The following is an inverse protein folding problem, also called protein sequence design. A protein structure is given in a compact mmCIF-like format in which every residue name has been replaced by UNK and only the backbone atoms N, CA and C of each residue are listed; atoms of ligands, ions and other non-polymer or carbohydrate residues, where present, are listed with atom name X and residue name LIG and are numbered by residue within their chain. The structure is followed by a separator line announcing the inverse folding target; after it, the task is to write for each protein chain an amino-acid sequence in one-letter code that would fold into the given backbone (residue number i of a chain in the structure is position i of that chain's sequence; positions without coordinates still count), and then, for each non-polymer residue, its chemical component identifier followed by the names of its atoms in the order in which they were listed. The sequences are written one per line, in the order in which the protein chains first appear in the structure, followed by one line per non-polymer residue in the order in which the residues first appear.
data_IF_480601944765
#
_entry.id   IF_480601944765
#
_cell.length_a   1.000
_cell.length_b   1.000
_cell.length_c   1.000
_cell.angle_alpha   90.00
_cell.angle_beta   90.00
_cell.angle_gamma   90.00
#
_symmetry.space_group_name_H-M   'P 1'
#
loop_
_entity.id
_entity.type
_entity.pdbx_description
1 polymer ?
#
# COMPACT_ATOMS: atom_id res chain seq x y z
N UNK A 1 46.06 8.70 52.51
CA UNK A 1 45.12 8.13 53.22
C UNK A 1 43.85 8.39 52.57
N UNK A 2 43.81 7.03 51.36
CA UNK A 2 43.50 5.93 51.79
C UNK A 2 42.17 6.04 51.74
N UNK A 3 41.00 5.79 51.16
CA UNK A 3 40.24 4.28 50.57
C UNK A 3 39.21 4.20 49.69
N UNK A 4 39.60 3.48 48.38
CA UNK A 4 38.76 2.95 47.24
C UNK A 4 37.79 1.43 48.22
N UNK A 5 36.48 1.36 48.32
CA UNK A 5 36.59 -0.20 48.29
C UNK A 5 35.71 -0.30 46.60
N UNK A 6 36.63 -1.25 45.65
CA UNK A 6 35.46 -2.01 45.56
C UNK A 6 33.99 -2.73 44.89
N UNK A 7 33.89 -2.19 43.60
CA UNK A 7 32.46 -2.97 43.14
C UNK A 7 32.46 -3.93 41.96
N UNK A 8 33.14 -4.69 42.53
CA UNK A 8 33.01 -6.04 41.83
C UNK A 8 31.84 -6.86 42.86
N UNK A 9 31.13 -7.50 42.08
CA UNK A 9 29.64 -7.79 41.87
C UNK A 9 28.33 -7.50 41.80
N UNK A 10 27.60 -7.65 40.75
CA UNK A 10 26.41 -7.98 40.42
C UNK A 10 26.35 -8.23 38.92
N UNK A 11 26.78 -8.69 38.21
CA UNK A 11 26.45 -9.23 37.05
C UNK A 11 25.93 -11.08 37.20
N UNK A 12 24.49 -11.10 37.68
CA UNK A 12 23.95 -12.81 36.83
C UNK A 12 22.71 -12.53 37.57
N UNK A 13 21.60 -12.46 36.66
CA UNK A 13 20.83 -13.38 36.63
C UNK A 13 20.12 -12.50 34.68
N UNK A 14 20.17 -13.43 34.20
CA UNK A 14 19.42 -14.13 33.34
C UNK A 14 17.69 -13.87 33.00
N UNK A 15 17.34 -13.41 31.95
CA UNK A 15 16.24 -12.94 31.72
C UNK A 15 15.99 -13.24 30.07
N UNK A 16 16.41 -14.87 29.73
CA UNK A 16 15.49 -14.92 28.93
C UNK A 16 14.02 -14.93 28.80
N UNK A 17 13.78 -14.60 27.31
CA UNK A 17 11.94 -15.15 26.94
C UNK A 17 10.55 -14.26 27.65
N UNK A 18 10.64 -12.96 27.14
CA UNK A 18 9.15 -12.84 27.53
C UNK A 18 8.95 -11.92 25.89
N UNK A 19 9.57 -12.36 24.69
CA UNK A 19 9.03 -11.80 23.26
C UNK A 19 8.11 -12.58 22.25
N UNK A 20 7.37 -13.91 23.41
CA UNK A 20 6.54 -14.87 22.60
C UNK A 20 5.04 -14.62 23.43
N UNK A 21 4.66 -13.80 24.00
CA UNK A 21 3.63 -13.87 24.46
C UNK A 21 2.78 -12.55 24.05
N UNK A 22 3.28 -11.95 23.40
CA UNK A 22 2.02 -10.44 22.93
C UNK A 22 1.09 -10.80 21.40
N UNK A 23 1.91 -12.24 20.54
CA UNK A 23 1.24 -12.87 19.80
C UNK A 23 -0.05 -13.77 19.93
N UNK A 24 -0.57 -13.85 20.74
CA UNK A 24 -1.74 -14.57 20.73
C UNK A 24 -3.12 -14.45 21.29
N UNK A 25 -3.42 -12.91 21.52
CA UNK A 25 -4.57 -12.37 21.68
C UNK A 25 -5.14 -11.44 20.74
N UNK A 26 -4.54 -11.47 19.40
CA UNK A 26 -5.45 -10.31 18.36
C UNK A 26 -6.04 -11.25 17.26
N UNK A 27 -6.71 -12.18 17.22
CA UNK A 27 -7.31 -12.80 16.83
C UNK A 27 -8.55 -12.81 17.16
N UNK A 28 -9.31 -11.94 17.51
CA UNK A 28 -10.39 -10.87 17.50
C UNK A 28 -10.87 -9.50 16.86
N UNK A 29 -9.64 -9.00 16.54
CA UNK A 29 -9.92 -7.78 15.85
C UNK A 29 -10.56 -7.49 14.56
N UNK A 30 -11.42 -7.34 14.25
CA UNK A 30 -11.82 -6.97 13.15
C UNK A 30 -11.58 -6.21 12.03
N UNK A 31 -11.29 -6.44 10.78
CA UNK A 31 -10.73 -6.06 9.61
C UNK A 31 -10.93 -4.10 9.92
N UNK A 32 -11.82 -3.86 10.36
CA UNK A 32 -12.27 -2.08 10.27
C UNK A 32 -11.42 -1.89 11.70
N UNK A 33 -11.06 -2.63 12.43
CA UNK A 33 -10.28 -1.82 13.63
C UNK A 33 -8.89 -1.66 13.00
N UNK A 34 -8.47 -2.36 12.61
CA UNK A 34 -7.05 -2.32 12.23
C UNK A 34 -6.83 -1.11 11.31
N UNK A 35 -7.72 -1.11 10.09
CA UNK A 35 -7.65 0.16 9.36
C UNK A 35 -7.95 1.42 10.26
N UNK A 36 -9.10 1.55 11.06
CA UNK A 36 -8.78 2.55 12.16
C UNK A 36 -8.01 2.89 12.72
N UNK A 37 -7.27 2.25 13.59
CA UNK A 37 -5.74 2.10 14.23
C UNK A 37 -5.30 2.41 13.50
N UNK A 38 -4.57 1.91 11.95
CA UNK A 38 -3.44 2.52 11.28
C UNK A 38 -3.85 4.24 10.89
N UNK A 39 -5.11 4.63 10.63
CA UNK A 39 -5.80 6.10 10.11
C UNK A 39 -5.45 6.70 11.57
N UNK A 40 -5.58 6.34 12.60
CA UNK A 40 -5.53 7.05 13.60
C UNK A 40 -3.79 7.48 14.06
N UNK A 41 -2.86 6.23 14.05
CA UNK A 41 -1.54 6.44 14.29
C UNK A 41 -0.81 7.50 13.19
N UNK A 42 -1.54 7.06 11.90
CA UNK A 42 -1.06 8.26 10.88
C UNK A 42 -1.27 9.66 10.95
N UNK A 43 -2.50 9.80 11.86
CA UNK A 43 -3.04 11.35 11.86
C UNK A 43 -4.54 11.40 10.65
N UNK A 44 -4.49 10.53 10.30
CA UNK A 44 -5.39 10.56 8.54
C UNK A 44 -6.80 10.83 9.21
N UNK A 45 -7.56 12.56 9.01
CA UNK A 45 -8.55 12.96 8.93
C UNK A 45 -9.93 12.88 8.31
N UNK A 46 -10.39 12.72 8.03
CA UNK A 46 -11.85 12.95 6.61
C UNK A 46 -10.94 14.24 6.18
N UNK A 47 -10.67 15.21 6.51
CA UNK A 47 -9.80 16.69 5.65
C UNK A 47 -8.54 16.43 5.30
N UNK A 48 -8.28 15.32 5.74
CA UNK A 48 -6.53 14.63 4.68
C UNK A 48 -6.78 14.65 3.25
N UNK A 49 -5.86 15.14 2.61
CA UNK A 49 -5.79 15.26 1.24
C UNK A 49 -4.43 14.64 0.60
N UNK A 50 -4.73 13.86 -0.20
CA UNK A 50 -3.61 12.82 -0.72
C UNK A 50 -3.44 13.35 -1.76
N UNK A 51 -2.04 13.38 -2.55
CA UNK A 51 -1.34 13.86 -3.61
C UNK A 51 -0.76 12.03 -4.31
N UNK A 52 -1.56 11.32 -4.94
CA UNK A 52 -0.78 10.15 -5.74
C UNK A 52 -0.23 10.27 -6.34
N UNK A 53 0.65 10.03 -6.43
CA UNK A 53 2.31 9.90 -7.76
C UNK A 53 2.67 8.75 -8.32
N UNK A 54 2.44 8.08 -9.37
CA UNK A 54 3.05 7.17 -10.34
C UNK A 54 4.21 7.90 -10.83
N UNK A 55 5.22 7.30 -9.96
CA UNK A 55 6.80 7.41 -10.22
C UNK A 55 7.38 6.60 -11.73
N UNK A 56 6.45 5.41 -12.37
CA UNK A 56 7.10 4.50 -13.51
C UNK A 56 6.82 5.57 -14.56
N UNK A 57 7.90 5.38 -15.77
CA UNK A 57 7.46 5.83 -17.05
C UNK A 57 6.33 6.08 -17.95
N UNK A 58 6.13 6.77 -18.39
CA UNK A 58 5.03 7.27 -19.01
C UNK A 58 4.31 6.74 -19.62
N UNK A 59 4.99 5.73 -20.32
CA UNK A 59 4.19 4.46 -21.46
C UNK A 59 3.66 3.25 -20.48
N UNK A 60 4.18 2.81 -19.17
CA UNK A 60 3.74 2.28 -18.07
C UNK A 60 2.48 2.63 -17.64
N UNK A 61 2.63 4.33 -17.06
CA UNK A 61 1.18 4.69 -16.42
C UNK A 61 0.14 4.73 -18.09
N UNK A 62 0.20 4.79 -18.78
CA UNK A 62 -0.61 5.04 -19.84
C UNK A 62 -1.43 3.57 -20.33
N UNK A 63 -0.35 2.37 -20.04
CA UNK A 63 -1.02 0.80 -20.23
C UNK A 63 -2.45 0.60 -19.04
N UNK A 64 -1.43 1.43 -17.97
CA UNK A 64 -2.82 1.23 -16.39
C UNK A 64 -2.21 2.09 -15.47
N UNK A 65 -2.55 2.50 -14.51
CA UNK A 65 -2.62 3.09 -13.22
C UNK A 65 -3.62 3.32 -12.37
N UNK A 66 -2.98 3.44 -11.10
CA UNK A 66 -4.04 3.79 -10.27
C UNK A 66 -4.81 5.08 -10.39
N UNK A 67 -6.37 5.02 -10.34
CA UNK A 67 -7.43 6.27 -10.62
C UNK A 67 -6.73 7.44 -9.64
N UNK A 68 -7.01 8.62 -10.39
CA UNK A 68 -6.89 9.69 -9.52
C UNK A 68 -4.97 9.96 -9.65
N UNK A 69 -4.04 9.04 -9.63
CA UNK A 69 -2.87 9.23 -10.05
C UNK A 69 -2.31 10.41 -11.13
N UNK A 70 -1.17 11.08 -10.46
CA UNK A 70 -0.68 11.82 -11.49
C UNK A 70 1.06 11.48 -11.87
N UNK A 71 1.01 11.38 -13.03
CA UNK A 71 2.58 10.93 -13.48
C UNK A 71 3.29 11.63 -13.41
N UNK A 72 4.83 11.27 -12.42
CA UNK A 72 5.83 11.74 -12.23
C UNK A 72 6.77 11.07 -12.21
N UNK A 73 7.64 10.95 -13.31
CA UNK A 73 8.69 9.54 -13.74
C UNK A 73 9.86 9.74 -12.39
N UNK A 74 10.61 8.57 -11.54
CA UNK A 74 11.27 9.19 -10.46
C UNK A 74 12.49 9.63 -10.97
N UNK A 75 12.89 10.08 -12.48
CA UNK A 75 14.45 10.69 -12.87
C UNK A 75 13.93 12.34 -12.36
N UNK A 76 12.41 12.53 -12.49
CA UNK A 76 12.28 14.01 -12.03
C UNK A 76 12.59 15.09 -10.65
N UNK A 77 12.39 13.89 -9.50
CA UNK A 77 12.46 14.35 -8.50
C UNK A 77 13.96 14.73 -8.31
N UNK A 78 15.15 14.11 -8.79
CA UNK A 78 16.38 13.81 -8.67
C UNK A 78 16.93 15.07 -9.54
N UNK A 79 15.95 15.48 -10.59
CA UNK A 79 16.53 16.85 -11.32
C UNK A 79 15.69 17.75 -11.21
N UNK A 80 15.15 18.04 -10.02
CA UNK A 80 14.34 19.05 -8.84
C UNK A 80 13.28 19.49 -10.20
N UNK A 81 12.93 18.72 -10.64
CA UNK A 81 11.66 19.42 -11.86
C UNK A 81 10.49 18.99 -10.78
N UNK A 82 10.40 20.24 -10.17
CA UNK A 82 9.07 20.24 -9.19
C UNK A 82 7.79 20.74 -9.96
N UNK A 83 6.61 19.75 -9.33
CA UNK A 83 5.11 19.87 -10.11
C UNK A 83 4.76 21.63 -8.91
N UNK A 84 3.55 22.19 -9.38
CA UNK A 84 3.14 23.04 -8.62
C UNK A 84 2.19 21.78 -7.91
N UNK A 85 1.78 20.67 -7.44
CA UNK A 85 1.13 19.98 -6.73
C UNK A 85 1.58 19.35 -5.16
N UNK A 86 2.83 19.06 -5.96
CA UNK A 86 4.14 18.58 -4.99
C UNK A 86 4.21 19.84 -3.96
N UNK A 87 5.01 20.90 -4.58
CA UNK A 87 5.33 21.82 -3.44
C UNK A 87 4.15 22.22 -2.89
N UNK A 88 2.95 22.72 -3.11
CA UNK A 88 1.67 22.65 -2.15
C UNK A 88 1.44 21.46 -1.34
N UNK A 89 1.92 20.25 -1.17
CA UNK A 89 1.62 19.00 -0.64
C UNK A 89 3.00 19.01 0.43
N UNK A 90 4.44 19.82 -0.06
CA UNK A 90 5.37 19.51 1.10
C UNK A 90 5.06 19.86 2.67
N UNK A 91 5.23 18.52 3.20
CA UNK A 91 5.18 18.80 4.83
C UNK A 91 4.34 20.16 5.27
N UNK A 92 3.11 19.43 4.87
CA UNK A 92 1.85 20.37 5.21
C UNK A 92 1.07 19.59 6.16
N UNK A 93 0.69 19.94 7.43
CA UNK A 93 0.33 18.58 8.40
C UNK A 93 -1.11 17.55 7.53
N UNK A 94 -1.89 18.38 7.23
CA UNK A 94 -2.98 17.76 6.35
C UNK A 94 -2.91 17.09 5.09
N UNK A 95 -1.90 16.71 4.66
CA UNK A 95 -1.47 16.68 3.60
C UNK A 95 -0.48 15.37 3.46
N UNK A 96 -0.69 14.45 2.29
CA UNK A 96 0.05 13.12 2.21
C UNK A 96 0.49 13.11 1.16
N UNK A 97 1.92 13.15 0.50
CA UNK A 97 2.14 12.37 -0.67
C UNK A 97 2.37 11.37 -0.90
N UNK A 98 1.66 9.90 -1.50
CA UNK A 98 1.45 8.78 -1.53
C UNK A 98 2.09 8.74 -2.73
N UNK A 99 3.40 7.76 -3.29
CA UNK A 99 4.34 7.08 -4.45
C UNK A 99 3.89 5.91 -4.60
N UNK A 100 3.84 5.56 -5.72
CA UNK A 100 4.29 3.80 -5.80
C UNK A 100 4.83 3.92 -6.79
N UNK A 101 5.27 2.26 -7.40
CA UNK A 101 5.97 1.97 -8.61
C UNK A 101 5.79 0.61 -8.85
N UNK A 102 6.17 -0.13 -9.73
CA UNK A 102 5.85 -1.47 -10.00
C UNK A 102 6.57 -2.61 -9.05
N UNK A 103 7.25 -2.31 -8.03
CA UNK A 103 7.82 -3.00 -6.72
C UNK A 103 8.23 -2.36 -5.91
N UNK A 104 7.83 -2.31 -4.56
CA UNK A 104 8.02 -1.85 -3.47
C UNK A 104 9.82 -1.52 -3.03
N UNK A 105 10.66 -2.37 -3.81
CA UNK A 105 12.02 -2.26 -3.16
C UNK A 105 12.16 -1.27 -4.74
N UNK A 106 12.19 -1.04 -6.15
CA UNK A 106 12.26 0.45 -6.11
C UNK A 106 11.88 1.44 -5.98
N UNK A 107 10.21 1.72 -5.65
CA UNK A 107 9.83 2.62 -4.68
C UNK A 107 10.46 2.94 -3.14
N UNK A 108 11.11 2.14 -2.57
CA UNK A 108 11.64 2.61 -1.65
C UNK A 108 13.02 3.67 -1.66
N UNK A 109 13.84 3.23 -3.15
CA UNK A 109 15.05 4.03 -3.21
C UNK A 109 14.16 5.36 -3.81
N UNK A 110 13.13 5.65 -4.41
CA UNK A 110 12.64 6.72 -4.46
C UNK A 110 12.25 8.00 -3.46
N UNK A 111 11.19 7.07 -2.63
CA UNK A 111 11.24 7.79 -1.26
C UNK A 111 12.34 8.11 0.10
N UNK A 112 13.49 7.82 -0.78
CA UNK A 112 14.74 7.84 0.23
C UNK A 112 14.89 9.34 -0.35
N UNK A 113 15.34 9.28 -1.84
CA UNK A 113 15.19 10.93 -2.74
C UNK A 113 14.30 12.12 -2.45
N UNK A 114 13.40 11.79 -2.40
CA UNK A 114 12.03 12.62 -1.61
C UNK A 114 12.65 13.06 -0.10
N UNK A 115 12.97 12.42 0.96
CA UNK A 115 13.74 12.69 1.89
C UNK A 115 14.56 13.13 2.06
N UNK A 116 15.66 12.82 1.04
CA UNK A 116 16.98 13.65 0.78
C UNK A 116 16.65 15.05 0.52
N UNK A 117 15.71 15.31 -0.32
CA UNK A 117 15.07 16.74 -0.67
C UNK A 117 14.14 17.42 0.34
N UNK A 118 14.48 16.87 1.60
CA UNK A 118 13.20 17.44 2.45
C UNK A 118 11.66 17.43 2.32
N UNK A 119 11.22 16.40 2.23
CA UNK A 119 9.84 15.73 1.65
C UNK A 119 9.88 15.19 3.20
N UNK A 120 9.13 15.29 4.38
CA UNK A 120 8.90 14.49 5.31
C UNK A 120 7.38 13.48 5.57
N UNK A 121 6.55 14.41 4.87
CA UNK A 121 5.25 13.22 4.24
C UNK A 121 5.14 12.58 3.23
N UNK A 122 5.87 11.91 2.98
CA UNK A 122 6.32 10.69 1.70
C UNK A 122 5.74 9.45 2.41
N UNK A 123 4.46 8.70 1.32
CA UNK A 123 4.43 7.37 1.94
C UNK A 123 4.23 6.70 0.80
N UNK A 124 4.93 5.05 0.84
CA UNK A 124 4.78 4.17 -0.38
C UNK A 124 3.73 3.27 -0.12
N UNK A 125 3.06 2.87 -1.12
CA UNK A 125 2.32 2.07 -1.70
C UNK A 125 3.05 0.89 -1.44
N UNK A 126 2.86 -0.35 -0.09
CA UNK A 126 3.26 -1.84 -0.12
C UNK A 126 3.14 -2.56 -1.30
N UNK A 127 4.16 -3.19 -2.00
CA UNK A 127 4.01 -3.88 -2.91
C UNK A 127 3.61 -3.40 -4.38
N UNK A 128 3.74 -2.37 -3.79
CA UNK A 128 3.54 -1.57 -5.31
C UNK A 128 2.19 -1.54 -6.22
N UNK A 129 2.25 -1.07 -7.43
CA UNK A 129 1.02 -1.17 -7.93
C UNK A 129 0.67 -2.48 -8.55
N UNK A 130 1.77 -3.91 -8.77
CA UNK A 130 1.52 -5.20 -8.84
C UNK A 130 0.66 -5.73 -7.80
N UNK A 131 0.80 -5.71 -6.81
CA UNK A 131 -0.33 -6.26 -5.39
C UNK A 131 -0.97 -5.32 -5.31
N UNK A 132 -1.36 -3.92 -5.37
CA UNK A 132 -2.45 -2.89 -5.49
C UNK A 132 -3.54 -3.36 -6.59
N UNK A 133 -3.42 -3.99 -7.65
CA UNK A 133 -3.92 -4.18 -8.53
C UNK A 133 -5.22 -5.51 -8.34
N UNK A 134 -4.35 -6.67 -7.29
CA UNK A 134 -4.57 -7.89 -7.07
C UNK A 134 -5.74 -7.85 -6.26
N UNK A 135 -5.84 -6.65 -5.49
CA UNK A 135 -6.68 -6.42 -4.41
C UNK A 135 -7.92 -5.55 -4.78
N UNK A 136 -6.78 -4.10 -5.50
CA UNK A 136 -8.42 -3.16 -6.00
C UNK A 136 -8.20 -3.19 -7.22
N UNK A 137 -8.81 -4.05 -8.50
CA UNK A 137 -8.78 -3.99 -9.48
C UNK A 137 -9.32 -2.83 -10.13
N UNK A 138 -10.74 -2.68 -9.11
CA UNK A 138 -11.73 -1.62 -9.55
C UNK A 138 -11.42 -0.29 -9.43
N UNK A 139 -9.55 0.50 -8.78
CA UNK A 139 -9.56 1.49 -8.52
C UNK A 139 -8.25 1.59 -9.44
N UNK A 140 -8.43 0.62 -10.54
CA UNK A 140 -6.74 0.98 -11.42
C UNK A 140 -8.02 1.50 -12.78
N UNK A 141 -7.61 1.87 -13.70
CA UNK A 141 -7.53 2.47 -15.10
C UNK A 141 -6.57 2.64 -15.95
N UNK A 142 -6.93 2.33 -17.12
CA UNK A 142 -5.98 2.43 -18.50
C UNK A 142 -6.27 1.88 -19.52
N UNK A 143 -5.16 1.80 -20.52
CA UNK A 143 -5.54 0.81 -21.75
C UNK A 143 -5.65 -0.47 -21.95
N UNK A 144 -4.75 -0.80 -20.97
CA UNK A 144 -4.92 -2.33 -20.60
C UNK A 144 -4.58 -2.55 -19.30
N UNK A 145 -5.86 -2.92 -18.65
CA UNK A 145 -5.55 -2.99 -17.17
C UNK A 145 -5.34 -4.63 -17.15
N UNK A 146 -4.46 -5.23 -16.88
CA UNK A 146 -4.02 -6.39 -16.51
C UNK A 146 -5.35 -7.41 -15.74
N UNK A 147 -5.97 -8.53 -16.27
CA UNK A 147 -6.71 -9.47 -15.24
C UNK A 147 -6.33 -10.15 -14.57
N UNK A 148 -6.64 -9.62 -12.84
CA UNK A 148 -6.10 -10.23 -11.72
C UNK A 148 -6.92 -11.65 -11.87
N UNK A 149 -6.04 -12.82 -11.17
CA UNK A 149 -6.87 -14.20 -11.01
C UNK A 149 -8.00 -14.18 -10.33
N UNK A 150 -8.19 -13.06 -9.56
CA UNK A 150 -9.54 -12.89 -8.79
C UNK A 150 -10.61 -12.76 -10.00
N UNK A 151 -10.10 -11.34 -10.91
CA UNK A 151 -11.22 -11.24 -11.80
C UNK A 151 -11.75 -12.47 -12.61
N UNK A 152 -10.45 -13.31 -13.17
CA UNK A 152 -10.58 -14.78 -14.10
C UNK A 152 -12.02 -15.14 -13.14
N UNK A 153 -11.65 -15.57 -12.08
CA UNK A 153 -12.25 -16.86 -11.21
C UNK A 153 -13.72 -16.03 -10.81
N UNK A 154 -14.23 -15.08 -11.38
CA UNK A 154 -15.37 -14.39 -11.03
C UNK A 154 -16.29 -14.34 -12.24
N UNK A 155 -15.69 -14.14 -13.11
CA UNK A 155 -15.80 -14.43 -14.66
C UNK A 155 -16.08 -15.91 -14.59
N UNK A 156 -15.30 -16.76 -14.69
CA UNK A 156 -16.22 -18.04 -14.93
C UNK A 156 -17.11 -18.82 -14.30
N UNK A 157 -17.15 -18.05 -12.56
CA UNK A 157 -18.13 -18.44 -11.73
C UNK A 157 -19.42 -17.73 -12.58
N UNK A 158 -19.34 -16.52 -13.00
CA UNK A 158 -20.83 -16.01 -13.54
C UNK A 158 -21.16 -16.69 -14.86
N UNK A 159 -20.14 -17.33 -15.81
CA UNK A 159 -20.47 -17.78 -16.75
C UNK A 159 -20.37 -19.01 -16.60
N UNK A 160 -20.55 -20.40 -15.33
CA UNK A 160 -20.71 -21.30 -14.71
C UNK A 160 -22.83 -21.49 -14.72
N UNK A 161 -22.61 -20.39 -14.01
CA UNK A 161 -24.29 -19.91 -13.65
C UNK A 161 -25.11 -19.89 -14.47
N UNK A 162 -24.80 -18.88 -15.79
CA UNK A 162 -25.98 -18.60 -16.47
C UNK A 162 -25.89 -19.65 -17.52
N UNK A 163 -24.66 -20.71 -17.45
CA UNK A 163 -25.11 -21.83 -18.34
C UNK A 163 -25.76 -23.03 -17.50
N UNK A 164 -25.81 -22.84 -16.32
CA UNK A 164 -27.26 -23.42 -15.13
C UNK A 164 -28.38 -23.15 -15.48
N UNK A 165 -28.85 -21.80 -15.80
CA UNK A 165 -29.73 -21.21 -15.92
C UNK A 165 -30.56 -21.88 -17.15
N UNK A 166 -29.90 -22.13 -18.35
CA UNK A 166 -30.32 -21.99 -19.55
C UNK A 166 -30.17 -23.66 -20.03
N UNK A 167 -30.37 -24.37 -19.00
CA UNK A 167 -30.07 -25.83 -19.14
C UNK A 167 -31.53 -26.48 -18.54
N UNK A 168 -32.29 -25.72 -17.62
CA UNK A 168 -33.25 -25.66 -16.72
C UNK A 168 -34.78 -25.54 -17.37
N UNK A 169 -34.69 -24.85 -18.82
CA UNK A 169 -35.27 -24.27 -19.65
C UNK A 169 -35.74 -25.24 -20.76
N UNK A 170 -35.26 -26.18 -21.14
CA UNK A 170 -35.59 -27.28 -21.81
C UNK A 170 -36.70 -28.00 -21.35
N UNK A 171 -38.26 -28.08 -21.26
CA UNK A 171 -38.93 -29.09 -21.04
C UNK A 171 -39.15 -30.15 -22.25
N UNK A 172 -39.38 -31.34 -22.11
CA UNK A 172 -39.13 -31.64 -23.37
C UNK A 172 -41.08 -32.16 -23.38
N UNK A 173 -41.32 -31.27 -25.07
CA UNK A 173 -43.05 -31.67 -25.13
C UNK A 173 -43.03 -32.96 -25.78
N UNK A 174 -44.14 -33.31 -24.61
CA UNK A 174 -45.09 -34.71 -24.99
C UNK A 174 -46.06 -34.65 -26.30
N UNK A 175 -45.91 -35.30 -26.90
CA UNK A 175 -46.56 -35.32 -27.89
C UNK A 175 -48.12 -36.54 -27.35
#
# INVERSE_FOLDING_TARGET
MSYTPDQRSLMQSRGEDDTRSVMTSLTGVSHVSAVTYATEMLGITQNTKFLLLDMRDPDEYELFHIKEALNYPAPNIGRDKIIPELFRFRNQADKLIVIYMNDERKGTAVAKVFFEKGYENVYLISGGIEQFLEEFPDLCEGRSVPQTKKSQEERKERTMDKNKHDTCKASPRRY
#
